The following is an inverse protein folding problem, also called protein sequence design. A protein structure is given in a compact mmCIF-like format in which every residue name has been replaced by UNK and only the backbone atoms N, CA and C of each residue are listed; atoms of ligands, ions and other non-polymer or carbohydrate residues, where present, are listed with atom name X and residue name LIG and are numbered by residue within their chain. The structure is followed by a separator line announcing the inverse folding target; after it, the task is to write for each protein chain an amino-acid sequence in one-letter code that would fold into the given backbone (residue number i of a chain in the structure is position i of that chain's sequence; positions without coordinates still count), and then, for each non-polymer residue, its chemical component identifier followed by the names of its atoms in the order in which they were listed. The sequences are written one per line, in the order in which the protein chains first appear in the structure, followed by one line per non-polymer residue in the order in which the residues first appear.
data_IF_951614154543
#
_entry.id   IF_951614154543
#
_cell.length_a   1.000
_cell.length_b   1.000
_cell.length_c   1.000
_cell.angle_alpha   90.00
_cell.angle_beta   90.00
_cell.angle_gamma   90.00
#
_symmetry.space_group_name_H-M   'P 1'
#
loop_
_entity.id
_entity.type
_entity.pdbx_description
1 polymer ?
#
# COMPACT_ATOMS: atom_id res chain seq x y z
N UNK A 1 64.43 42.65 13.27
CA UNK A 1 64.23 41.54 13.51
C UNK A 1 63.01 40.48 13.29
N UNK A 2 62.80 40.04 12.33
CA UNK A 2 61.11 38.93 12.06
C UNK A 2 61.03 38.43 13.23
N UNK A 3 59.93 37.94 13.44
CA UNK A 3 59.11 37.08 13.21
C UNK A 3 57.78 37.02 13.24
N UNK A 4 57.10 35.71 11.91
CA UNK A 4 55.63 35.64 11.45
C UNK A 4 54.84 34.84 12.92
N UNK A 5 53.72 34.77 12.95
CA UNK A 5 52.17 33.99 13.23
C UNK A 5 51.41 34.91 13.06
N UNK A 6 50.34 34.11 12.10
CA UNK A 6 49.60 33.08 11.83
C UNK A 6 48.14 33.21 12.47
N UNK A 7 47.05 33.88 11.37
CA UNK A 7 45.63 34.06 11.92
C UNK A 7 45.52 33.61 9.86
N UNK A 8 45.71 32.73 9.33
CA UNK A 8 44.25 32.81 7.79
C UNK A 8 44.28 31.45 7.75
N UNK A 9 42.92 30.93 7.65
CA UNK A 9 43.02 29.17 7.21
C UNK A 9 41.67 28.62 7.80
N UNK A 10 40.76 28.86 8.96
CA UNK A 10 39.90 28.09 9.48
C UNK A 10 38.38 28.11 9.06
N UNK A 11 38.23 29.21 7.90
CA UNK A 11 36.62 29.31 7.66
C UNK A 11 36.26 28.09 7.08
N UNK A 12 37.06 27.98 5.97
CA UNK A 12 36.36 26.78 5.11
C UNK A 12 36.76 25.39 5.03
N UNK A 13 37.48 25.59 6.19
CA UNK A 13 37.79 23.84 6.58
C UNK A 13 36.81 23.06 7.57
N UNK A 14 35.98 24.11 7.90
CA UNK A 14 34.71 23.59 9.35
C UNK A 14 33.63 23.57 8.57
N UNK A 15 33.48 24.35 7.37
CA UNK A 15 32.45 24.35 6.44
C UNK A 15 32.23 23.13 5.44
N UNK A 16 33.17 22.61 5.24
CA UNK A 16 33.16 21.10 4.31
C UNK A 16 32.22 20.20 5.09
N UNK A 17 32.99 19.61 6.56
CA UNK A 17 32.22 18.29 7.03
C UNK A 17 31.45 18.92 8.02
N UNK A 18 30.57 19.99 8.38
CA UNK A 18 29.46 20.52 8.59
C UNK A 18 28.09 20.55 7.32
N UNK A 19 29.33 20.73 6.22
CA UNK A 19 27.50 20.33 5.26
C UNK A 19 27.57 19.14 5.31
N UNK A 20 28.41 18.03 5.24
CA UNK A 20 28.55 16.67 4.97
C UNK A 20 28.02 16.52 6.02
N UNK A 21 27.62 16.79 7.31
CA UNK A 21 26.82 15.93 8.51
C UNK A 21 25.32 16.25 8.58
N UNK A 22 25.44 17.61 7.64
CA UNK A 22 23.81 17.61 7.19
C UNK A 22 23.44 17.35 6.43
N UNK A 23 24.18 17.01 5.12
CA UNK A 23 23.47 15.86 4.17
C UNK A 23 23.10 14.38 4.65
N UNK A 24 23.59 14.00 5.73
CA UNK A 24 23.86 12.68 5.98
C UNK A 24 22.45 12.66 7.01
N UNK A 25 21.84 13.73 7.83
CA UNK A 25 20.65 14.10 8.78
C UNK A 25 19.76 14.00 8.02
N UNK A 26 19.92 14.34 6.74
CA UNK A 26 18.32 14.31 5.75
C UNK A 26 17.81 13.28 4.98
N UNK A 27 18.90 12.22 5.17
CA UNK A 27 18.66 10.63 4.60
C UNK A 27 18.11 9.65 5.11
N UNK A 28 17.14 10.46 6.74
CA UNK A 28 16.57 9.73 7.46
C UNK A 28 15.02 9.75 7.42
N UNK A 29 14.79 11.08 6.70
CA UNK A 29 13.66 11.47 6.61
C UNK A 29 12.66 10.53 5.62
N UNK A 30 12.18 9.38 6.25
CA UNK A 30 11.13 8.75 6.06
C UNK A 30 9.71 8.94 6.38
N UNK A 31 9.76 10.41 6.23
CA UNK A 31 8.13 10.79 7.08
C UNK A 31 7.06 9.68 6.33
N UNK A 32 5.70 9.58 7.88
CA UNK A 32 4.81 9.25 6.91
C UNK A 32 4.60 9.81 5.72
N UNK A 33 4.18 8.70 4.63
CA UNK A 33 3.66 9.04 3.01
C UNK A 33 1.91 9.60 3.47
N UNK A 34 1.47 10.88 3.90
CA UNK A 34 0.13 11.01 3.86
C UNK A 34 -0.51 10.91 2.47
N UNK A 35 -1.17 9.91 2.18
CA UNK A 35 -1.49 9.94 1.05
C UNK A 35 -3.00 10.64 1.32
N UNK A 36 -2.87 11.73 0.76
CA UNK A 36 -3.81 13.00 0.14
C UNK A 36 -4.58 12.25 -0.56
N UNK A 37 -5.34 11.33 -0.74
CA UNK A 37 -6.94 11.01 -1.19
C UNK A 37 -8.22 11.42 -0.72
N UNK A 38 -9.26 12.00 -1.02
CA UNK A 38 -10.41 11.71 -0.79
C UNK A 38 -11.07 10.95 -0.35
N UNK A 39 -10.82 9.85 -0.09
CA UNK A 39 -11.41 8.44 0.82
C UNK A 39 -11.47 8.39 2.42
N UNK A 40 -12.61 8.27 2.64
CA UNK A 40 -12.95 8.27 3.93
C UNK A 40 -13.32 6.29 4.02
N UNK A 41 -12.53 5.86 4.81
CA UNK A 41 -12.75 4.29 5.21
C UNK A 41 -14.22 3.97 6.29
N UNK A 42 -14.63 3.40 6.05
CA UNK A 42 -15.43 2.75 7.21
C UNK A 42 -15.23 2.26 8.15
N UNK A 43 -15.63 2.50 9.80
CA UNK A 43 -15.19 1.79 10.81
C UNK A 43 -15.12 0.37 11.13
N UNK A 44 -16.04 -0.04 10.38
CA UNK A 44 -16.70 -1.42 9.89
C UNK A 44 -16.25 -2.68 8.98
N UNK A 45 -15.65 -3.41 8.69
CA UNK A 45 -15.21 -4.16 7.11
C UNK A 45 -17.34 -4.83 6.58
N UNK A 46 -17.91 -4.92 7.79
CA UNK A 46 -19.45 -5.22 7.64
C UNK A 46 -19.97 -4.23 6.55
N UNK A 47 -19.67 -3.14 6.89
CA UNK A 47 -20.41 -1.75 6.29
C UNK A 47 -20.18 -1.83 5.04
N UNK A 48 -19.00 -2.25 4.35
CA UNK A 48 -18.42 -2.65 3.10
C UNK A 48 -19.71 -3.44 2.40
N UNK A 49 -20.48 -4.28 2.66
CA UNK A 49 -21.66 -4.48 2.13
C UNK A 49 -20.95 -5.73 0.91
N UNK A 50 -19.78 -6.53 1.27
CA UNK A 50 -19.15 -7.14 0.34
C UNK A 50 -20.19 -8.71 0.37
N UNK A 51 -21.13 -8.90 0.83
CA UNK A 51 -21.53 -10.41 0.84
C UNK A 51 -23.08 -9.89 1.22
N UNK A 52 -23.74 -10.95 0.70
CA UNK A 52 -25.17 -10.87 0.50
C UNK A 52 -25.63 -12.48 1.37
N UNK A 53 -26.80 -11.87 2.09
CA UNK A 53 -27.55 -12.65 2.83
C UNK A 53 -27.29 -13.26 4.37
N UNK A 54 -26.83 -14.80 4.25
CA UNK A 54 -26.01 -15.47 5.86
C UNK A 54 -24.59 -15.31 5.23
N UNK A 55 -23.92 -14.72 6.81
CA UNK A 55 -22.55 -14.24 5.92
C UNK A 55 -21.36 -15.96 6.13
N UNK A 56 -21.50 -16.92 6.32
CA UNK A 56 -21.06 -18.39 6.39
C UNK A 56 -21.22 -18.56 4.94
N UNK A 57 -22.07 -18.35 3.90
CA UNK A 57 -22.41 -18.68 2.63
C UNK A 57 -21.30 -17.86 1.88
N UNK A 58 -20.95 -17.22 2.17
CA UNK A 58 -20.00 -16.17 1.23
C UNK A 58 -20.32 -15.84 0.37
N UNK A 59 -21.58 -15.61 -0.11
CA UNK A 59 -22.30 -15.39 -1.68
C UNK A 59 -21.98 -13.68 -2.24
N UNK A 60 -21.87 -13.08 -3.12
CA UNK A 60 -21.04 -12.30 -2.97
C UNK A 60 -22.18 -11.04 -3.28
N UNK A 61 -22.02 -9.92 -3.08
CA UNK A 61 -23.37 -8.91 -3.63
C UNK A 61 -23.44 -8.49 -4.63
N UNK A 62 -24.27 -7.84 -5.48
CA UNK A 62 -24.57 -7.56 -6.79
C UNK A 62 -23.31 -6.56 -7.64
N UNK A 63 -22.85 -5.55 -6.99
CA UNK A 63 -21.80 -4.81 -7.45
C UNK A 63 -20.39 -5.33 -6.90
N UNK A 64 -20.41 -6.93 -6.65
CA UNK A 64 -18.71 -7.56 -5.99
C UNK A 64 -18.69 -8.48 -7.11
N UNK A 65 -17.38 -8.62 -7.57
CA UNK A 65 -17.07 -9.59 -8.72
C UNK A 65 -15.68 -10.69 -7.78
N UNK A 66 -16.23 -12.17 -7.77
CA UNK A 66 -15.11 -12.94 -7.66
C UNK A 66 -13.79 -12.91 -8.75
N UNK A 67 -12.73 -13.47 -7.82
CA UNK A 67 -11.53 -12.87 -8.85
C UNK A 67 -10.66 -14.02 -8.84
N UNK A 68 -9.95 -14.47 -9.44
CA UNK A 68 -8.82 -15.91 -9.47
C UNK A 68 -7.72 -14.50 -9.98
N UNK A 69 -6.61 -15.81 -9.15
CA UNK A 69 -5.22 -15.29 -9.93
C UNK A 69 -4.87 -16.64 -10.41
N UNK A 70 -3.54 -16.54 -11.72
CA UNK A 70 -3.37 -17.51 -12.27
C UNK A 70 -2.20 -18.79 -11.66
N UNK A 71 -1.33 -17.94 -10.42
CA UNK A 71 -0.26 -18.32 -9.80
C UNK A 71 -0.91 -19.58 -8.60
N UNK A 72 -1.21 -20.61 -8.55
CA UNK A 72 -0.63 -21.51 -7.11
C UNK A 72 0.03 -21.24 -6.41
N UNK A 73 0.29 -20.15 -5.27
CA UNK A 73 1.13 -20.84 -4.40
C UNK A 73 0.47 -21.01 -3.43
N UNK A 74 1.06 -21.99 -2.67
CA UNK A 74 1.26 -22.99 -1.94
C UNK A 74 0.21 -22.39 -0.70
N UNK A 75 -1.22 -23.29 -0.60
CA UNK A 75 -1.96 -23.00 0.81
C UNK A 75 -1.97 -24.08 1.89
N UNK A 76 -2.21 -23.78 2.92
CA UNK A 76 -2.54 -24.12 4.62
C UNK A 76 -3.40 -24.42 4.06
N UNK A 77 -3.83 -25.19 3.41
CA UNK A 77 -5.30 -25.64 3.26
C UNK A 77 -6.93 -25.10 3.32
N UNK A 78 -6.22 -23.65 3.89
CA UNK A 78 -7.86 -23.00 4.04
C UNK A 78 -8.26 -22.61 2.31
N UNK A 79 -9.03 -22.51 2.63
CA UNK A 79 -10.10 -21.80 1.34
C UNK A 79 -10.42 -20.48 1.32
N UNK A 80 -9.61 -19.77 0.06
CA UNK A 80 -9.68 -18.40 -0.28
C UNK A 80 -10.81 -18.02 -1.50
N UNK A 81 -11.44 -17.24 -1.26
CA UNK A 81 -12.82 -16.58 -1.82
C UNK A 81 -11.95 -14.87 -2.26
N UNK A 82 -11.39 -14.67 -3.18
CA UNK A 82 -10.77 -13.36 -3.92
C UNK A 82 -12.51 -12.65 -4.51
N UNK A 83 -12.63 -10.79 -4.05
CA UNK A 83 -13.44 -10.38 -4.63
C UNK A 83 -12.82 -8.80 -4.63
N UNK A 84 -13.30 -8.33 -6.00
CA UNK A 84 -13.35 -7.04 -6.05
C UNK A 84 -14.58 -6.19 -6.59
N UNK A 85 -14.51 -4.94 -6.06
CA UNK A 85 -15.76 -4.03 -6.34
C UNK A 85 -15.37 -3.05 -7.06
N UNK A 86 -15.65 -2.37 -8.31
CA UNK A 86 -15.14 -0.80 -8.98
C UNK A 86 -16.14 -0.10 -8.68
N UNK A 87 -16.12 1.09 -8.05
CA UNK A 87 -17.18 2.21 -7.99
C UNK A 87 -17.62 2.35 -9.67
N UNK A 88 -19.28 2.49 -8.95
CA UNK A 88 -20.42 2.96 -9.98
C UNK A 88 -19.38 3.93 -11.44
N UNK A 89 -19.86 3.70 -12.42
CA UNK A 89 -19.27 4.72 -13.76
C UNK A 89 -17.75 4.77 -13.93
N UNK A 90 -16.69 4.08 -12.96
CA UNK A 90 -15.36 3.91 -13.18
C UNK A 90 -15.06 2.30 -13.60
N UNK A 91 -13.88 2.54 -14.47
CA UNK A 91 -13.54 0.98 -15.21
C UNK A 91 -12.24 1.03 -15.01
N UNK A 92 -11.45 0.29 -14.42
CA UNK A 92 -10.53 -0.55 -14.64
C UNK A 92 -9.41 -0.35 -15.87
N UNK A 93 -8.45 -0.08 -15.93
CA UNK A 93 -7.72 -0.03 -17.13
C UNK A 93 -6.58 -0.85 -17.36
N UNK A 94 -6.08 -2.32 -18.40
CA UNK A 94 -5.17 -3.08 -18.39
C UNK A 94 -4.24 -1.75 -18.71
N UNK A 95 -2.89 -2.19 -18.28
CA UNK A 95 -1.73 -1.67 -18.85
C UNK A 95 -0.65 -2.79 -18.85
N UNK A 96 -0.67 -2.78 -20.25
CA UNK A 96 0.49 -3.81 -20.89
C UNK A 96 0.50 -5.37 -19.99
N UNK A 97 1.46 -5.88 -20.47
CA UNK A 97 1.65 -7.15 -19.16
C UNK A 97 1.71 -7.53 -17.92
N UNK A 98 0.95 -6.05 -16.82
CA UNK A 98 1.49 -5.73 -15.52
C UNK A 98 -0.11 -5.67 -14.77
N UNK A 99 0.18 -5.41 -13.69
CA UNK A 99 -1.21 -5.32 -13.12
C UNK A 99 -2.08 -4.03 -13.71
N UNK A 100 -3.44 -4.51 -13.87
CA UNK A 100 -4.25 -3.40 -13.95
C UNK A 100 -4.56 -1.91 -12.93
N UNK A 101 -4.72 -0.99 -13.54
CA UNK A 101 -5.13 0.27 -12.93
C UNK A 101 -6.06 0.06 -12.62
N UNK A 102 -6.32 0.34 -11.14
CA UNK A 102 -7.37 0.52 -10.54
C UNK A 102 -8.10 1.72 -10.33
N UNK A 103 -9.28 2.07 -10.42
CA UNK A 103 -9.86 3.47 -10.19
C UNK A 103 -9.83 3.85 -8.70
N UNK A 104 -9.28 5.19 -8.15
CA UNK A 104 -9.42 5.05 -6.56
C UNK A 104 -11.08 4.46 -6.33
N UNK A 105 -11.25 3.96 -5.10
CA UNK A 105 -12.19 3.84 -4.02
C UNK A 105 -12.68 2.11 -4.78
N UNK A 106 -11.94 1.60 -5.30
CA UNK A 106 -11.71 -0.03 -5.74
C UNK A 106 -11.11 -0.25 -4.54
N UNK A 107 -12.39 -1.54 -4.32
CA UNK A 107 -12.40 -2.57 -3.13
C UNK A 107 -11.83 -3.81 -3.33
N UNK A 108 -10.73 -4.15 -2.81
CA UNK A 108 -10.10 -5.30 -2.87
C UNK A 108 -10.23 -6.76 -1.73
N UNK A 109 -10.99 -7.31 -1.74
CA UNK A 109 -11.05 -7.98 -0.53
C UNK A 109 -10.89 -9.74 -0.53
N UNK A 110 -10.05 -10.48 0.38
CA UNK A 110 -9.66 -11.53 0.32
C UNK A 110 -10.31 -12.16 1.26
N UNK A 111 -10.99 -13.54 1.71
CA UNK A 111 -11.62 -13.98 2.93
C UNK A 111 -10.82 -15.73 2.88
N UNK A 112 -10.34 -15.57 3.81
CA UNK A 112 -10.08 -17.26 4.09
C UNK A 112 -10.78 -17.73 4.97
N UNK A 113 -11.15 -19.13 4.48
CA UNK A 113 -12.57 -19.72 5.41
C UNK A 113 -12.14 -21.61 4.66
N UNK A 114 -12.68 -21.91 6.14
CA UNK A 114 -12.95 -23.58 6.31
C UNK A 114 -14.06 -24.11 5.71
N UNK A 115 -14.51 -24.62 4.60
CA UNK A 115 -15.57 -25.62 4.06
C UNK A 115 -15.86 -26.81 5.50
N UNK A 116 -17.02 -27.03 5.65
CA UNK A 116 -17.73 -28.11 6.53
C UNK A 116 -17.48 -28.94 5.86
N UNK A 117 -17.74 -29.21 4.32
CA UNK A 117 -18.06 -29.83 3.22
C UNK A 117 -17.46 -30.76 2.98
N UNK A 118 -15.78 -31.32 3.72
CA UNK A 118 -15.15 -32.25 3.48
C UNK A 118 -15.59 -33.18 4.37
N UNK A 119 -16.55 -34.39 4.29
CA UNK A 119 -16.25 -35.63 4.41
C UNK A 119 -16.04 -36.68 3.58
#
# INVERSE_FOLDING_TARGET
MARTGEEQGAGLAVLFPLALACMLMQACNNGPQTISNNVSFKTRLSEYALFKGHMPDLVPAQDVVPIRIGSSLFTDYAEKQRLIRIPEGRKMRIQGGGLPVFPDGTLIAKTFYYSKAGN
#
